data_IF_471728748423
#
_entry.id   IF_471728748423
#
_cell.length_a   1.000
_cell.length_b   1.000
_cell.length_c   1.000
_cell.angle_alpha   90.00
_cell.angle_beta   90.00
_cell.angle_gamma   90.00
#
_symmetry.space_group_name_H-M   'P 1'
#
loop_
_entity.id
_entity.type
_entity.pdbx_description
1 polymer ?
#
# COMPACT_ATOMS: atom_id res chain seq x y z
N UNK A 1 2.61 3.40 -7.17
CA UNK A 1 3.32 2.04 -7.83
C UNK A 1 4.76 2.53 -8.23
N UNK A 2 5.75 2.78 -7.87
CA UNK A 2 6.91 3.28 -8.97
C UNK A 2 7.53 2.00 -9.25
N UNK A 3 6.69 1.52 -11.11
CA UNK A 3 8.19 0.62 -11.48
C UNK A 3 8.80 0.23 -11.36
N UNK A 4 9.81 -0.34 -10.93
CA UNK A 4 11.22 -0.67 -11.19
C UNK A 4 11.78 0.26 -12.56
N UNK A 5 12.81 0.50 -12.76
CA UNK A 5 13.17 0.97 -13.88
C UNK A 5 14.16 -0.22 -14.70
N UNK A 6 13.31 -0.88 -15.60
CA UNK A 6 13.45 -2.53 -16.19
C UNK A 6 14.26 -2.27 -16.79
N UNK A 7 15.78 -2.13 -16.99
CA UNK A 7 16.82 -2.77 -18.02
C UNK A 7 16.23 -3.99 -18.80
N UNK A 8 15.95 -3.85 -19.49
CA UNK A 8 15.06 -4.95 -20.80
C UNK A 8 16.77 -5.76 -21.35
N UNK A 9 17.42 -4.78 -21.47
CA UNK A 9 19.17 -4.87 -21.96
C UNK A 9 18.28 -4.96 -23.71
N UNK A 10 19.65 -4.63 -24.64
CA UNK A 10 19.03 -4.51 -25.90
C UNK A 10 18.58 -5.79 -26.53
N UNK A 11 17.46 -6.09 -26.82
CA UNK A 11 17.12 -7.66 -27.59
C UNK A 11 17.95 -7.92 -28.96
N UNK A 12 18.87 -8.51 -28.69
CA UNK A 12 19.54 -8.84 -29.58
C UNK A 12 19.38 -10.50 -30.46
N UNK A 13 18.15 -10.54 -29.48
CA UNK A 13 17.77 -11.68 -29.96
C UNK A 13 16.79 -12.33 -28.91
N UNK A 14 15.31 -13.47 -29.68
CA UNK A 14 14.20 -13.97 -28.90
C UNK A 14 14.58 -14.45 -27.88
N UNK A 15 15.87 -15.16 -27.46
CA UNK A 15 16.28 -15.81 -26.22
C UNK A 15 16.49 -14.93 -25.38
N UNK A 16 17.21 -13.56 -25.50
CA UNK A 16 17.10 -12.42 -24.62
C UNK A 16 15.91 -11.90 -24.35
N UNK A 17 15.16 -11.51 -25.73
CA UNK A 17 13.54 -11.05 -25.27
C UNK A 17 12.26 -11.91 -24.12
N UNK A 18 12.76 -13.42 -24.05
CA UNK A 18 11.66 -14.49 -23.23
C UNK A 18 12.70 -14.00 -22.01
N UNK A 19 13.51 -13.86 -22.11
CA UNK A 19 14.16 -13.81 -20.39
C UNK A 19 14.01 -12.71 -20.01
N UNK A 20 14.08 -11.66 -20.30
CA UNK A 20 13.40 -10.15 -20.07
C UNK A 20 12.52 -10.08 -19.96
N UNK A 21 10.95 -10.78 -21.01
CA UNK A 21 9.59 -10.84 -20.24
C UNK A 21 9.43 -10.93 -18.92
N UNK A 22 10.01 -12.45 -18.79
CA UNK A 22 9.99 -13.52 -17.00
C UNK A 22 10.66 -12.73 -16.50
N UNK A 23 11.53 -11.77 -16.56
CA UNK A 23 12.47 -11.32 -15.42
C UNK A 23 10.98 -10.22 -14.86
N UNK A 24 10.40 -9.36 -16.13
CA UNK A 24 9.20 -8.04 -15.88
C UNK A 24 7.83 -9.18 -15.02
N UNK A 25 7.87 -10.32 -15.80
CA UNK A 25 6.34 -10.95 -15.01
C UNK A 25 6.59 -11.17 -13.86
N UNK A 26 7.85 -11.61 -13.06
CA UNK A 26 7.80 -12.45 -11.58
C UNK A 26 7.43 -11.62 -10.64
N UNK A 27 7.22 -10.23 -10.45
CA UNK A 27 7.11 -9.08 -9.86
C UNK A 27 5.62 -8.99 -9.44
N UNK A 28 5.06 -9.02 -10.79
CA UNK A 28 3.18 -9.35 -10.84
C UNK A 28 2.92 -10.40 -10.19
N UNK A 29 3.27 -11.49 -10.62
CA UNK A 29 2.80 -12.71 -10.43
C UNK A 29 3.03 -12.90 -8.93
N UNK A 30 3.86 -12.72 -8.76
CA UNK A 30 4.51 -12.56 -7.10
C UNK A 30 3.36 -11.61 -6.22
N UNK A 31 2.88 -10.34 -6.54
CA UNK A 31 2.32 -9.33 -6.22
C UNK A 31 0.82 -10.11 -5.88
N UNK A 32 0.06 -10.75 -7.57
CA UNK A 32 -1.06 -11.21 -7.18
C UNK A 32 -1.00 -12.68 -6.05
N UNK A 33 -0.45 -13.08 -6.34
CA UNK A 33 -0.31 -14.15 -4.95
C UNK A 33 -0.37 -13.84 -3.50
N UNK A 34 0.75 -13.15 -3.70
CA UNK A 34 0.38 -12.35 -2.01
C UNK A 34 -1.05 -11.00 -2.06
N UNK A 35 -1.51 -10.68 -3.01
CA UNK A 35 -3.05 -10.48 -2.86
C UNK A 35 -3.70 -11.63 -2.40
N UNK A 36 -3.60 -12.58 -3.38
CA UNK A 36 -4.81 -13.58 -2.94
C UNK A 36 -4.73 -13.99 -2.11
N UNK A 37 -3.05 -14.43 -1.23
CA UNK A 37 -3.49 -14.76 0.09
C UNK A 37 -3.91 -13.53 1.18
N UNK A 38 -4.10 -12.57 0.90
CA UNK A 38 -4.63 -11.48 1.86
C UNK A 38 -3.63 -10.28 2.16
N UNK A 39 -2.24 -10.93 1.87
CA UNK A 39 -1.21 -9.96 2.53
C UNK A 39 -1.16 -8.66 2.66
N UNK A 40 -0.93 -8.07 4.16
CA UNK A 40 -0.91 -6.61 3.87
C UNK A 40 0.08 -5.78 3.14
N UNK A 41 1.55 -6.96 2.89
CA UNK A 41 2.64 -6.76 2.32
C UNK A 41 2.29 -6.07 0.99
N UNK A 42 1.31 -7.01 0.34
CA UNK A 42 0.97 -7.08 -1.10
C UNK A 42 0.68 -4.87 -1.19
N UNK A 43 -0.25 -4.86 -0.83
CA UNK A 43 -0.74 -3.23 -1.14
C UNK A 43 0.51 -2.05 -0.73
N UNK A 44 0.60 -1.64 -1.51
CA UNK A 44 1.62 -0.80 -2.19
C UNK A 44 1.21 0.87 -1.13
N UNK A 45 -0.18 0.88 -0.79
CA UNK A 45 -0.24 1.97 -0.09
C UNK A 45 -0.58 1.64 1.31
N UNK A 46 0.39 1.47 2.13
CA UNK A 46 0.33 1.36 3.65
C UNK A 46 1.98 1.76 4.20
N UNK A 47 0.96 2.15 5.24
CA UNK A 47 2.19 3.00 5.99
C UNK A 47 1.55 2.69 7.51
N UNK A 48 2.50 2.83 8.72
CA UNK A 48 2.41 2.73 9.84
C UNK A 48 1.44 4.21 11.05
N UNK A 49 1.26 4.82 9.84
CA UNK A 49 0.77 6.39 10.48
C UNK A 49 -0.02 7.03 9.12
N UNK A 50 -0.73 8.18 9.27
CA UNK A 50 -1.65 8.80 8.05
C UNK A 50 -0.04 9.43 7.19
N UNK A 51 -0.30 9.93 5.99
CA UNK A 51 0.32 11.00 5.38
C UNK A 51 1.29 12.05 6.43
N UNK A 52 2.25 12.77 6.13
CA UNK A 52 3.03 13.58 7.46
C UNK A 52 2.54 15.06 6.75
N UNK A 53 2.84 15.88 7.22
CA UNK A 53 2.96 17.33 6.74
C UNK A 53 4.07 17.57 5.95
N UNK A 54 4.14 17.98 4.79
CA UNK A 54 5.26 18.52 4.20
C UNK A 54 5.37 17.44 3.36
N UNK A 55 4.12 16.67 2.97
CA UNK A 55 4.48 15.10 1.60
C UNK A 55 4.22 15.84 0.48
N UNK A 56 4.99 15.38 -0.89
CA UNK A 56 4.91 16.20 -2.13
C UNK A 56 3.57 15.55 -2.41
N UNK A 57 2.73 14.45 -2.18
CA UNK A 57 1.99 13.72 -2.74
C UNK A 57 0.44 14.83 -2.64
N UNK A 58 0.09 15.04 -3.77
CA UNK A 58 -1.25 15.29 -3.61
C UNK A 58 -2.54 14.28 -3.68
N UNK A 59 -3.12 14.11 -2.50
CA UNK A 59 -4.33 13.50 -2.02
C UNK A 59 -5.91 13.61 -2.06
N UNK A 60 -6.69 12.88 -2.51
CA UNK A 60 -7.93 13.88 -3.18
C UNK A 60 -9.05 12.39 -2.02
N UNK A 61 -10.18 13.82 -1.66
CA UNK A 61 -10.81 12.64 -0.57
C UNK A 61 -11.45 11.32 -0.94
N UNK A 62 -11.38 10.76 0.07
CA UNK A 62 -11.58 9.51 -0.20
C UNK A 62 -10.35 7.97 -0.40
N UNK A 63 -9.23 8.84 -0.58
CA UNK A 63 -7.88 7.98 -1.00
C UNK A 63 -7.74 7.42 0.32
N UNK A 64 -7.55 6.23 0.19
CA UNK A 64 -7.35 5.20 1.76
C UNK A 64 -5.75 4.79 2.15
N UNK A 65 -5.36 4.70 2.84
CA UNK A 65 -3.98 4.15 3.44
C UNK A 65 -3.98 3.35 4.33
N UNK A 66 -3.79 1.85 4.43
CA UNK A 66 -3.70 0.86 4.92
C UNK A 66 -2.65 0.88 6.13
N UNK A 67 -3.23 0.24 7.52
CA UNK A 67 -2.28 0.47 8.56
C UNK A 67 -1.74 -0.52 8.31
N UNK A 68 -0.31 -1.04 8.48
CA UNK A 68 0.83 -1.92 7.82
C UNK A 68 1.30 -2.38 9.60
N UNK A 69 0.92 -2.05 10.81
CA UNK A 69 1.43 -2.09 11.78
C UNK A 69 -0.40 -2.39 12.83
N UNK A 70 -1.41 -2.78 12.63
CA UNK A 70 -2.56 -2.38 13.56
C UNK A 70 -2.37 -2.83 14.67
N UNK A 71 -2.62 -2.25 16.40
CA UNK A 71 -2.28 -2.42 17.35
C UNK A 71 -3.90 -2.24 17.92
N UNK A 72 -3.77 -3.21 18.91
CA UNK A 72 -5.02 -3.27 20.02
C UNK A 72 -5.22 -1.43 20.79
N UNK A 73 -5.70 -0.62 20.94
CA UNK A 73 -5.89 0.55 21.42
C UNK A 73 -6.86 0.70 22.54
N UNK A 74 -7.39 1.79 23.47
CA UNK A 74 -8.28 2.14 24.16
C UNK A 74 -8.17 1.39 25.68
N UNK A 75 -9.62 2.17 26.37
CA UNK A 75 -9.23 1.13 27.55
C UNK A 75 -10.53 0.11 27.40
N UNK A 76 -10.63 -0.94 28.35
CA UNK A 76 -11.47 -2.11 28.54
C UNK A 76 -12.66 -1.19 27.81
N UNK A 77 -13.49 -2.13 27.92
CA UNK A 77 -15.10 -2.04 27.03
C UNK A 77 -14.94 -0.80 26.02
N UNK A 78 -13.82 -0.20 25.65
CA UNK A 78 -13.79 0.60 24.63
C UNK A 78 -12.40 0.18 23.27
N UNK A 79 -11.82 -0.67 23.58
CA UNK A 79 -11.11 -1.78 22.81
C UNK A 79 -11.22 -1.04 21.03
N UNK A 80 -10.21 -1.11 20.41
CA UNK A 80 -9.79 -0.67 18.89
C UNK A 80 -8.84 -1.06 18.28
N UNK A 81 -8.78 -1.12 16.98
CA UNK A 81 -7.42 -1.40 16.42
C UNK A 81 -7.69 -0.40 15.03
N UNK A 82 -7.04 0.31 15.08
CA UNK A 82 -6.75 1.35 13.28
C UNK A 82 -6.71 0.68 12.32
N UNK A 83 -6.93 0.28 11.57
CA UNK A 83 -7.22 -0.39 10.43
C UNK A 83 -6.48 0.44 8.85
N UNK A 84 -6.79 1.71 9.09
CA UNK A 84 -6.06 2.57 8.23
C UNK A 84 -6.31 4.19 8.30
N UNK A 85 -6.45 4.73 7.24
CA UNK A 85 -6.37 6.29 7.40
C UNK A 85 -7.27 6.81 6.00
N UNK A 86 -8.80 7.28 5.93
CA UNK A 86 -9.04 8.04 5.25
C UNK A 86 -9.08 9.68 4.90
N UNK A 87 -8.77 9.77 3.90
CA UNK A 87 -8.11 11.57 3.56
C UNK A 87 -10.33 11.54 3.08
N UNK A 88 -10.71 12.72 4.54
CA UNK A 88 -11.85 13.48 4.36
C UNK A 88 -11.93 14.79 4.03
N UNK A 89 -10.04 15.32 3.73
CA UNK A 89 -10.95 16.48 2.82
C UNK A 89 -9.08 16.47 1.68
N UNK A 90 -9.50 16.94 0.55
CA UNK A 90 -8.36 16.92 -0.65
C UNK A 90 -7.09 17.58 -0.01
N UNK A 91 -5.91 17.46 -0.60
CA UNK A 91 -4.70 18.50 -0.47
C UNK A 91 -3.42 17.91 -0.11
N UNK A 92 -2.24 18.72 -0.09
CA UNK A 92 -1.13 17.80 0.11
C UNK A 92 -0.37 17.76 1.77
N UNK A 93 -0.95 16.80 2.50
CA UNK A 93 -1.52 15.51 2.45
C UNK A 93 -2.94 15.59 2.49
N UNK A 94 -3.51 16.49 2.50
CA UNK A 94 -5.21 16.81 3.03
C UNK A 94 -5.25 16.32 4.23
N UNK A 95 -6.67 16.37 4.49
CA UNK A 95 -7.17 15.89 6.11
C UNK A 95 -7.30 14.61 6.02
N UNK A 96 -6.53 14.00 7.22
CA UNK A 96 -6.60 12.65 7.52
C UNK A 96 -7.45 11.97 8.77
N UNK A 97 -8.15 10.74 8.36
CA UNK A 97 -9.24 10.67 9.79
C UNK A 97 -8.57 8.99 9.98
N UNK A 98 -8.40 8.48 11.30
CA UNK A 98 -8.73 7.06 11.50
C UNK A 98 -9.66 6.31 11.23
N UNK A 99 -9.65 5.31 10.49
CA UNK A 99 -10.61 3.90 10.27
C UNK A 99 -10.11 3.12 11.70
N UNK A 100 -11.36 3.05 12.50
CA UNK A 100 -11.00 2.25 13.82
C UNK A 100 -12.03 1.15 13.25
N UNK A 101 -11.63 -0.07 14.15
CA UNK A 101 -12.89 -1.25 14.36
C UNK A 101 -12.71 -1.26 15.77
N UNK A 102 -13.91 -1.48 16.62
CA UNK A 102 -14.40 -1.78 17.72
C UNK A 102 -14.00 -3.27 17.86
N UNK A 103 -13.43 -3.70 18.94
CA UNK A 103 -12.70 -4.99 19.15
C UNK A 103 -13.99 -5.67 20.34
N UNK A 104 -13.76 -4.73 21.19
CA UNK A 104 -15.15 -5.09 22.13
C UNK A 104 -14.58 -5.97 23.23
N UNK A 105 -13.11 -5.69 24.08
CA UNK A 105 -12.42 -5.84 24.98
C UNK A 105 -12.36 -4.64 26.22
#
# INVERSE_FOLDING_TARGET
MQLPQWNLGTPQNIATLIKALGDAMRPVIRQINELSTGQASATNNRASGPPAAGTTTAYAQGDFVKNDAPAELGASGAKYVVTGWICVAAGTPGTWKECRCLTGS
#
